data_IF_162554553653
#
_entry.id   IF_162554553653
#
_cell.length_a   1.000
_cell.length_b   1.000
_cell.length_c   1.000
_cell.angle_alpha   90.00
_cell.angle_beta   90.00
_cell.angle_gamma   90.00
#
_symmetry.space_group_name_H-M   'P 1'
#
loop_
_entity.id
_entity.type
_entity.pdbx_description
1 polymer ?
#
# COMPACT_ATOMS: atom_id res chain seq x y z
N UNK A 1 -15.49 13.82 -86.20
CA UNK A 1 -15.93 14.07 -85.20
C UNK A 1 -16.33 13.20 -84.22
N UNK A 2 -16.34 12.00 -84.73
CA UNK A 2 -17.29 10.93 -83.73
C UNK A 2 -16.04 9.61 -83.17
N UNK A 3 -14.48 10.45 -83.12
CA UNK A 3 -13.85 9.43 -82.26
C UNK A 3 -12.90 10.39 -81.32
N UNK A 4 -12.90 11.50 -81.42
CA UNK A 4 -13.17 13.10 -80.42
C UNK A 4 -13.88 12.51 -79.26
N UNK A 5 -15.25 12.92 -79.96
CA UNK A 5 -16.49 12.34 -78.61
C UNK A 5 -16.50 11.17 -77.61
N UNK A 6 -16.10 10.23 -78.74
CA UNK A 6 -15.60 8.61 -77.68
C UNK A 6 -14.73 8.98 -76.93
N UNK A 7 -13.35 9.51 -77.69
CA UNK A 7 -12.25 9.66 -76.01
C UNK A 7 -12.52 10.63 -75.10
N UNK A 8 -13.42 11.99 -75.22
CA UNK A 8 -13.63 12.66 -74.18
C UNK A 8 -14.83 11.45 -73.21
N UNK A 9 -15.59 11.03 -73.63
CA UNK A 9 -16.43 9.41 -72.91
C UNK A 9 -15.49 9.38 -72.18
N UNK A 10 -14.49 8.53 -72.45
CA UNK A 10 -13.40 7.57 -72.28
C UNK A 10 -12.69 8.16 -71.04
N UNK A 11 -12.40 9.51 -71.01
CA UNK A 11 -11.38 10.20 -70.52
C UNK A 11 -12.59 11.00 -69.05
N UNK A 12 -13.49 11.23 -69.50
CA UNK A 12 -14.30 11.26 -68.35
C UNK A 12 -14.88 10.33 -67.31
N UNK A 13 -15.31 8.92 -68.21
CA UNK A 13 -15.38 7.74 -67.29
C UNK A 13 -13.45 7.57 -66.43
N UNK A 14 -12.88 8.03 -66.76
CA UNK A 14 -11.45 6.90 -66.22
C UNK A 14 -10.88 8.15 -65.02
N UNK A 15 -11.45 10.10 -65.50
CA UNK A 15 -11.42 10.12 -63.83
C UNK A 15 -12.73 10.27 -62.60
N UNK A 16 -13.86 9.91 -63.57
CA UNK A 16 -14.86 9.31 -62.31
C UNK A 16 -14.23 7.69 -62.12
N UNK A 17 -13.85 6.87 -62.13
CA UNK A 17 -13.16 5.88 -62.03
C UNK A 17 -11.95 5.96 -60.54
N UNK A 18 -10.93 7.27 -61.34
CA UNK A 18 -9.84 7.61 -60.15
C UNK A 18 -10.90 8.45 -58.86
N UNK A 19 -11.94 8.93 -58.79
CA UNK A 19 -12.64 10.29 -58.56
C UNK A 19 -13.32 9.02 -57.21
N UNK A 20 -13.65 7.88 -57.54
CA UNK A 20 -14.90 6.91 -57.21
C UNK A 20 -13.42 5.69 -56.29
N UNK A 21 -11.92 5.49 -56.73
CA UNK A 21 -11.08 4.99 -55.89
C UNK A 21 -10.83 5.91 -55.24
N UNK A 22 -10.34 7.12 -55.18
CA UNK A 22 -9.93 8.12 -53.63
C UNK A 22 -10.80 8.09 -52.62
N UNK A 23 -12.43 8.45 -52.96
CA UNK A 23 -13.60 8.40 -51.88
C UNK A 23 -13.38 6.79 -51.47
N UNK A 24 -13.43 5.49 -52.21
CA UNK A 24 -13.43 4.66 -50.95
C UNK A 24 -12.43 4.08 -50.48
N UNK A 25 -11.05 4.80 -50.71
CA UNK A 25 -9.80 4.73 -49.88
C UNK A 25 -9.91 5.76 -48.56
N UNK A 26 -10.32 6.74 -49.03
CA UNK A 26 -10.78 7.50 -47.58
C UNK A 26 -11.88 7.27 -46.70
N UNK A 27 -13.01 6.77 -47.27
CA UNK A 27 -14.02 5.89 -46.65
C UNK A 27 -13.43 4.67 -45.85
N UNK A 28 -12.38 3.49 -46.06
CA UNK A 28 -12.22 2.88 -45.74
C UNK A 28 -11.04 3.18 -44.95
N UNK A 29 -9.81 3.79 -45.18
CA UNK A 29 -9.53 5.00 -43.91
C UNK A 29 -9.78 5.68 -42.73
N UNK A 30 -10.79 5.85 -42.96
CA UNK A 30 -11.56 6.94 -41.87
C UNK A 30 -12.21 5.82 -40.62
N UNK A 31 -13.01 4.74 -41.63
CA UNK A 31 -13.28 3.77 -40.84
C UNK A 31 -12.57 2.47 -40.26
N UNK A 32 -11.17 2.50 -40.61
CA UNK A 32 -10.37 2.01 -39.61
C UNK A 32 -9.64 2.80 -38.94
N UNK A 33 -9.36 3.45 -39.09
CA UNK A 33 -8.85 4.93 -37.85
C UNK A 33 -10.04 5.01 -36.59
N UNK A 34 -11.26 4.81 -37.14
CA UNK A 34 -12.31 5.02 -36.34
C UNK A 34 -12.02 3.77 -35.16
N UNK A 35 -12.05 2.85 -35.98
CA UNK A 35 -11.83 1.44 -35.26
C UNK A 35 -10.63 1.79 -34.41
N UNK A 36 -9.49 1.76 -34.74
CA UNK A 36 -8.21 2.02 -33.74
C UNK A 36 -8.70 2.88 -32.85
N UNK A 37 -9.15 4.18 -32.83
CA UNK A 37 -9.39 5.52 -31.63
C UNK A 37 -10.48 4.53 -30.97
N UNK A 38 -11.46 3.83 -31.22
CA UNK A 38 -12.57 2.93 -29.98
C UNK A 38 -11.48 1.77 -29.22
N UNK A 39 -10.83 1.18 -29.73
CA UNK A 39 -9.78 0.35 -29.79
C UNK A 39 -8.70 1.16 -28.39
N UNK A 40 -8.37 1.72 -28.92
CA UNK A 40 -7.57 2.71 -28.06
C UNK A 40 -8.14 3.48 -26.36
N UNK A 41 -9.46 4.12 -26.86
CA UNK A 41 -10.71 4.20 -26.24
C UNK A 41 -11.22 2.93 -24.85
N UNK A 42 -11.27 2.10 -25.52
CA UNK A 42 -11.75 0.63 -24.93
C UNK A 42 -10.22 0.84 -23.77
N UNK A 43 -8.83 0.41 -24.43
CA UNK A 43 -8.44 0.45 -23.35
C UNK A 43 -7.90 0.54 -22.77
N UNK A 44 -7.78 2.62 -22.47
CA UNK A 44 -7.52 3.44 -21.43
C UNK A 44 -8.54 3.00 -20.47
N UNK A 45 -9.99 2.50 -20.70
CA UNK A 45 -11.09 2.62 -19.79
C UNK A 45 -10.85 1.31 -18.95
N UNK A 46 -10.38 0.21 -19.57
CA UNK A 46 -9.56 -1.26 -18.96
C UNK A 46 -8.81 -1.20 -18.31
N UNK A 47 -7.62 -0.52 -18.60
CA UNK A 47 -6.57 -0.11 -17.49
C UNK A 47 -7.16 1.10 -16.82
N UNK A 48 -7.90 1.61 -16.75
CA UNK A 48 -8.10 2.86 -15.55
C UNK A 48 -8.93 1.87 -14.58
N UNK A 49 -9.94 0.84 -14.98
CA UNK A 49 -10.46 -0.36 -14.11
C UNK A 49 -9.55 -0.99 -13.43
N UNK A 50 -8.98 -1.66 -13.99
CA UNK A 50 -7.54 -2.93 -13.56
C UNK A 50 -6.64 -1.66 -12.45
N UNK A 51 -6.23 -0.66 -12.72
CA UNK A 51 -5.24 0.39 -11.60
C UNK A 51 -5.99 0.48 -10.48
N UNK A 52 -7.38 1.16 -10.69
CA UNK A 52 -8.24 0.72 -9.49
C UNK A 52 -8.53 -0.35 -8.59
N UNK A 53 -8.96 -1.39 -9.41
CA UNK A 53 -9.06 -3.00 -8.77
C UNK A 53 -7.60 -3.41 -7.98
N UNK A 54 -6.37 -2.76 -8.59
CA UNK A 54 -5.27 -3.57 -8.14
C UNK A 54 -4.90 -2.90 -7.16
N UNK A 55 -5.24 -1.47 -7.07
CA UNK A 55 -5.27 -0.29 -5.54
C UNK A 55 -6.26 -0.70 -4.42
N UNK A 56 -7.43 -0.94 -4.99
CA UNK A 56 -8.75 -1.30 -3.83
C UNK A 56 -7.84 -2.69 -3.24
N UNK A 57 -7.29 -3.94 -3.86
CA UNK A 57 -6.89 -5.04 -3.45
C UNK A 57 -5.93 -5.26 -2.72
N UNK A 58 -5.31 -4.12 -2.74
CA UNK A 58 -3.85 -3.62 -2.04
C UNK A 58 -4.01 -3.20 -1.10
N UNK A 59 -4.80 -2.05 -1.16
CA UNK A 59 -5.46 -1.81 0.59
C UNK A 59 -6.36 -2.45 1.67
N UNK A 60 -7.10 -3.54 0.42
CA UNK A 60 -7.82 -4.20 1.40
C UNK A 60 -6.36 -5.92 2.01
N UNK A 61 -5.99 -6.01 1.22
CA UNK A 61 -5.01 -6.89 1.65
C UNK A 61 -4.13 -6.32 3.12
N UNK A 62 -3.69 -5.03 2.70
CA UNK A 62 -2.71 -4.38 4.23
C UNK A 62 -3.78 -4.55 5.11
N UNK A 63 -4.83 -3.68 5.09
CA UNK A 63 -6.31 -3.71 6.17
C UNK A 63 -5.95 -4.98 6.44
N UNK A 64 -6.58 -6.12 5.99
CA UNK A 64 -6.36 -7.39 6.76
C UNK A 64 -5.13 -7.94 7.32
N UNK A 65 -4.24 -7.57 6.89
CA UNK A 65 -2.88 -7.59 7.51
C UNK A 65 -2.28 -7.30 8.65
N UNK A 66 -2.20 -5.72 8.94
CA UNK A 66 -2.34 -4.78 9.89
C UNK A 66 -3.51 -5.17 10.95
N UNK A 67 -4.62 -5.57 10.14
CA UNK A 67 -5.87 -5.66 11.27
C UNK A 67 -5.33 -7.44 12.00
N UNK A 68 -5.28 -8.03 11.18
CA UNK A 68 -4.00 -9.75 12.00
C UNK A 68 -3.04 -9.53 12.86
N UNK A 69 -2.06 -9.05 12.39
CA UNK A 69 -1.34 -8.75 13.07
C UNK A 69 -1.81 -7.69 14.49
N UNK A 70 -2.26 -6.67 14.30
CA UNK A 70 -2.49 -5.77 15.49
C UNK A 70 -3.53 -6.83 16.29
N UNK A 71 -4.17 -7.53 16.27
CA UNK A 71 -4.92 -8.49 17.38
C UNK A 71 -3.89 -9.78 17.91
N UNK A 72 -3.24 -10.22 16.93
CA UNK A 72 -2.22 -11.00 17.62
C UNK A 72 -1.60 -10.33 18.33
N UNK A 73 -0.49 -8.92 18.57
CA UNK A 73 0.36 -8.34 19.16
C UNK A 73 -0.80 -8.20 20.38
N UNK A 74 -2.06 -7.97 20.21
CA UNK A 74 -3.08 -7.57 21.61
C UNK A 74 -3.04 -8.67 22.52
N UNK A 75 -3.34 -9.70 21.64
CA UNK A 75 -3.09 -11.18 22.35
C UNK A 75 -1.90 -11.39 23.17
N UNK A 76 -0.99 -11.39 22.16
CA UNK A 76 0.43 -11.53 22.84
C UNK A 76 0.90 -10.58 24.07
N UNK A 77 0.65 -9.63 23.99
CA UNK A 77 0.55 -8.40 25.09
C UNK A 77 0.22 -9.08 26.12
N UNK A 78 -1.61 -9.46 26.08
CA UNK A 78 -2.43 -9.79 27.22
C UNK A 78 -1.85 -10.85 27.52
N UNK A 79 -1.41 -12.13 27.17
CA UNK A 79 -0.64 -13.26 27.73
C UNK A 79 0.72 -12.88 28.61
N UNK A 80 1.40 -12.15 27.85
CA UNK A 80 3.04 -11.49 28.35
C UNK A 80 2.49 -10.86 30.24
N UNK A 81 1.33 -9.92 29.96
CA UNK A 81 0.86 -9.40 30.93
C UNK A 81 0.45 -10.56 31.84
N UNK A 82 -0.44 -11.55 31.91
CA UNK A 82 -0.65 -12.40 32.44
C UNK A 82 0.42 -13.45 32.98
N UNK A 83 1.11 -13.71 32.21
CA UNK A 83 2.55 -14.66 32.48
C UNK A 83 3.19 -13.45 33.92
N UNK A 84 3.17 -12.20 33.57
CA UNK A 84 4.02 -11.33 34.39
C UNK A 84 3.45 -11.01 35.98
N UNK A 85 2.29 -10.66 35.93
CA UNK A 85 1.49 -10.50 37.06
C UNK A 85 -0.04 -11.01 36.92
N UNK A 86 -0.05 -11.99 36.53
CA UNK A 86 -1.42 -12.49 36.27
C UNK A 86 -1.98 -13.44 37.54
N UNK A 87 -0.98 -12.83 39.14
CA UNK A 87 -1.32 -13.31 40.27
C UNK A 87 -0.73 -12.31 41.18
N UNK A 88 -0.98 -12.59 42.31
CA UNK A 88 -0.14 -11.34 43.01
C UNK A 88 1.05 -12.08 43.79
N UNK A 89 1.51 -13.15 43.44
CA UNK A 89 2.76 -13.52 44.20
C UNK A 89 3.80 -13.30 42.46
N UNK A 90 3.05 -13.08 41.66
CA UNK A 90 3.74 -12.66 40.41
C UNK A 90 4.14 -11.25 40.69
N UNK A 91 2.40 -10.81 40.92
CA UNK A 91 3.45 -9.21 41.06
C UNK A 91 4.29 -8.81 42.55
N UNK A 92 4.40 -9.06 43.16
CA UNK A 92 4.77 -9.22 44.65
C UNK A 92 6.17 -9.55 44.61
N UNK A 93 6.52 -10.61 43.18
CA UNK A 93 7.92 -11.27 42.74
C UNK A 93 8.00 -9.91 41.69
N UNK A 94 7.31 -9.67 41.16
CA UNK A 94 7.87 -8.06 39.99
C UNK A 94 8.55 -7.36 41.12
N UNK A 95 7.87 -6.72 41.85
CA UNK A 95 7.85 -5.47 43.23
C UNK A 95 9.09 -5.88 43.59
N UNK A 96 9.31 -7.02 44.50
CA UNK A 96 10.90 -7.48 44.55
C UNK A 96 12.00 -7.20 43.93
N UNK A 97 11.75 -7.80 42.40
CA UNK A 97 12.78 -7.57 41.59
C UNK A 97 13.28 -6.36 41.50
N UNK A 98 12.17 -5.27 41.53
CA UNK A 98 11.75 -3.76 41.17
C UNK A 98 12.95 -2.95 42.69
N UNK A 99 12.53 -3.74 43.71
CA UNK A 99 13.01 -2.96 45.00
C UNK A 99 14.27 -3.15 45.68
N UNK A 100 14.71 -4.47 45.40
CA UNK A 100 15.76 -5.14 45.72
C UNK A 100 16.65 -4.89 44.62
N UNK A 101 18.28 -5.03 45.86
CA UNK A 101 19.50 -5.50 44.64
C UNK A 101 19.40 -6.94 44.53
N UNK A 102 20.69 -7.00 43.07
CA UNK A 102 20.60 -8.41 42.79
C UNK A 102 21.05 -9.45 44.01
N UNK A 103 21.93 -9.22 44.79
CA UNK A 103 21.86 -10.25 46.07
C UNK A 103 20.81 -10.75 46.68
N UNK A 104 20.13 -9.26 47.53
CA UNK A 104 19.09 -9.23 48.14
C UNK A 104 17.85 -10.16 47.46
N UNK A 105 17.89 -9.87 46.23
CA UNK A 105 16.47 -10.54 45.47
C UNK A 105 16.61 -12.16 45.40
N UNK A 106 18.15 -12.16 44.95
CA UNK A 106 18.50 -13.69 45.50
C UNK A 106 18.52 -14.43 46.55
N UNK A 107 18.51 -13.70 48.02
CA UNK A 107 18.53 -14.06 49.21
C UNK A 107 17.02 -14.58 49.15
N UNK A 108 16.08 -13.39 48.49
CA UNK A 108 14.55 -13.55 48.33
C UNK A 108 13.88 -15.03 47.63
N UNK A 109 14.56 -14.87 46.76
CA UNK A 109 14.01 -16.26 46.11
C UNK A 109 14.55 -17.30 46.46
N UNK A 110 15.26 -17.45 47.13
CA UNK A 110 16.11 -18.58 47.73
C UNK A 110 14.83 -19.09 48.76
N UNK A 111 14.90 -18.46 49.58
CA UNK A 111 13.92 -18.19 50.78
C UNK A 111 12.39 -19.12 50.28
N UNK A 112 11.53 -18.41 49.29
CA UNK A 112 10.50 -18.49 48.76
C UNK A 112 10.92 -19.97 48.39
N UNK A 113 11.97 -20.72 47.56
CA UNK A 113 11.89 -22.16 46.87
C UNK A 113 12.60 -23.28 48.31
N UNK A 114 12.84 -22.27 49.63
CA UNK A 114 12.94 -23.11 50.88
C UNK A 114 11.68 -23.53 51.38
N UNK A 115 10.84 -22.62 51.71
CA UNK A 115 9.83 -22.64 52.13
C UNK A 115 8.34 -23.28 51.47
N UNK A 116 8.24 -22.97 50.30
CA UNK A 116 6.89 -23.12 49.38
C UNK A 116 7.60 -24.36 47.89
N UNK A 117 8.97 -24.51 48.18
CA UNK A 117 9.33 -25.16 46.67
C UNK A 117 9.59 -24.51 45.55
N UNK A 118 8.72 -23.83 45.46
CA UNK A 118 8.93 -22.87 44.10
C UNK A 118 9.47 -21.49 44.26
N UNK A 119 10.29 -21.77 43.07
CA UNK A 119 10.96 -20.38 42.67
C UNK A 119 10.74 -20.24 41.91
N UNK A 120 10.30 -18.78 41.24
CA UNK A 120 10.35 -18.40 40.05
C UNK A 120 11.20 -16.70 39.83
N UNK A 121 12.90 -16.75 39.43
CA UNK A 121 13.10 -15.94 39.18
C UNK A 121 12.62 -14.84 38.21
N UNK A 122 12.20 -13.51 37.85
CA UNK A 122 11.59 -12.51 37.27
C UNK A 122 12.41 -12.82 36.19
N UNK A 123 13.50 -12.43 35.93
CA UNK A 123 14.26 -12.29 34.84
C UNK A 123 14.14 -13.06 34.22
N UNK A 124 14.37 -14.22 34.55
CA UNK A 124 14.01 -15.82 33.80
C UNK A 124 12.79 -15.57 32.76
N UNK A 125 11.68 -15.57 33.78
CA UNK A 125 10.38 -14.94 32.76
C UNK A 125 10.25 -14.01 31.77
N UNK A 126 11.39 -12.51 32.42
CA UNK A 126 11.23 -11.50 30.94
C UNK A 126 11.87 -12.31 30.09
N UNK A 127 13.60 -12.99 30.28
CA UNK A 127 13.89 -13.41 28.82
C UNK A 127 13.57 -14.96 28.29
N UNK A 128 12.20 -15.24 28.98
CA UNK A 128 11.23 -16.61 28.63
C UNK A 128 10.65 -15.96 26.98
N UNK A 129 9.99 -14.27 27.21
CA UNK A 129 9.46 -13.36 26.46
C UNK A 129 10.24 -13.20 25.00
N UNK A 130 11.18 -13.29 25.52
CA UNK A 130 12.02 -13.09 24.16
C UNK A 130 12.47 -13.99 23.34
N UNK A 131 12.21 -15.16 23.74
CA UNK A 131 12.66 -16.63 23.49
C UNK A 131 11.12 -16.92 22.56
N UNK A 132 9.74 -16.84 23.28
CA UNK A 132 8.17 -16.99 22.89
C UNK A 132 7.91 -15.77 21.74
N UNK A 133 8.33 -14.75 21.88
CA UNK A 133 7.88 -13.59 21.03
C UNK A 133 9.04 -13.60 19.79
N UNK A 134 9.47 -13.94 18.92
CA UNK A 134 10.52 -13.57 18.13
C UNK A 134 11.08 -12.51 17.70
N UNK A 135 10.05 -11.36 17.76
CA UNK A 135 9.32 -10.08 16.84
C UNK A 135 9.49 -9.02 18.37
N UNK A 136 9.85 -9.82 19.65
CA UNK A 136 9.49 -8.55 20.92
C UNK A 136 10.70 -7.86 20.85
N UNK A 137 10.78 -6.99 20.22
CA UNK A 137 11.77 -5.98 20.47
C UNK A 137 12.52 -5.35 22.05
N UNK A 138 11.21 -5.21 23.00
CA UNK A 138 11.48 -4.47 24.47
C UNK A 138 9.77 -4.56 24.81
N UNK A 139 10.60 -4.72 26.34
CA UNK A 139 9.64 -5.07 27.61
C UNK A 139 9.93 -3.46 28.60
N UNK A 140 8.64 -2.71 28.63
CA UNK A 140 9.08 -1.75 29.94
C UNK A 140 8.01 -1.90 30.92
N UNK A 141 8.41 -2.23 31.96
CA UNK A 141 7.31 -2.32 33.06
C UNK A 141 7.87 -0.57 34.22
N UNK A 142 6.32 -0.21 34.17
CA UNK A 142 6.15 0.55 35.11
C UNK A 142 5.30 0.55 36.05
N UNK A 143 5.70 0.71 37.42
CA UNK A 143 4.58 0.55 38.38
C UNK A 143 4.81 1.60 39.62
N UNK A 144 3.84 2.34 39.75
CA UNK A 144 3.35 3.28 40.04
C UNK A 144 4.15 4.28 41.46
N UNK A 145 4.59 3.02 42.26
CA UNK A 145 5.13 3.25 43.46
C UNK A 145 6.57 3.34 43.30
N UNK A 146 7.32 3.38 41.90
CA UNK A 146 8.86 3.49 42.05
C UNK A 146 8.97 4.36 41.19
N UNK A 147 10.13 5.65 40.91
CA UNK A 147 10.37 6.30 40.19
C UNK A 147 11.31 5.60 38.68
N UNK A 148 11.47 4.72 38.85
CA UNK A 148 12.57 4.03 37.97
C UNK A 148 11.67 3.13 37.22
N UNK A 149 11.52 2.41 35.85
CA UNK A 149 11.05 1.24 35.20
C UNK A 149 12.04 0.65 35.03
N UNK A 150 11.35 -0.51 34.68
CA UNK A 150 12.09 -1.54 34.89
C UNK A 150 11.91 -2.20 32.92
N UNK A 151 13.34 -1.87 32.21
CA UNK A 151 13.67 -1.98 31.08
C UNK A 151 14.40 -3.26 30.55
N UNK A 152 13.36 -3.89 29.48
CA UNK A 152 14.28 -5.57 29.25
C UNK A 152 14.36 -5.14 27.63
N UNK A 153 15.02 -5.51 26.77
CA UNK A 153 15.29 -5.90 25.26
C UNK A 153 16.39 -7.01 25.10
N UNK A 154 16.41 -7.24 23.90
CA UNK A 154 17.26 -8.53 23.33
C UNK A 154 18.47 -8.93 24.11
N UNK A 155 19.30 -7.67 24.19
CA UNK A 155 20.63 -7.67 24.86
C UNK A 155 20.67 -7.42 25.96
N UNK A 156 19.51 -6.95 27.06
CA UNK A 156 19.58 -7.18 28.24
C UNK A 156 18.46 -7.85 28.52
N UNK A 157 17.77 -8.75 28.54
CA UNK A 157 16.41 -9.70 28.12
C UNK A 157 16.29 -9.71 29.84
N UNK A 158 16.60 -10.07 31.06
CA UNK A 158 16.78 -10.23 32.12
C UNK A 158 16.50 -8.30 32.81
N UNK A 159 16.38 -7.60 31.99
CA UNK A 159 15.76 -6.44 32.49
C UNK A 159 16.80 -5.55 33.06
N UNK A 160 16.74 -4.09 32.84
CA UNK A 160 17.96 -3.18 33.84
C UNK A 160 16.43 -2.26 34.15
N UNK A 161 17.17 -1.51 35.97
CA UNK A 161 16.42 -0.30 36.10
C UNK A 161 16.90 1.34 35.81
N UNK A 162 16.01 2.00 34.75
CA UNK A 162 16.49 3.22 34.46
C UNK A 162 15.27 4.24 34.23
N UNK A 163 15.49 5.51 34.04
CA UNK A 163 14.41 6.47 34.24
C UNK A 163 13.64 6.27 32.74
N UNK A 164 12.45 6.40 32.80
CA UNK A 164 11.26 6.60 31.61
C UNK A 164 11.62 7.44 30.60
N UNK A 165 12.31 8.70 31.29
CA UNK A 165 12.90 9.85 29.98
C UNK A 165 13.90 9.14 28.98
N UNK A 166 14.59 8.11 29.11
CA UNK A 166 15.52 8.17 29.09
C UNK A 166 15.32 7.06 27.34
N UNK A 167 14.20 6.37 27.60
CA UNK A 167 13.32 5.45 26.83
C UNK A 167 12.99 6.00 25.33
N UNK A 168 13.54 6.16 24.04
CA UNK A 168 13.27 5.96 23.14
C UNK A 168 12.00 5.42 22.61
N UNK A 169 10.75 6.04 22.23
CA UNK A 169 9.56 5.65 20.92
C UNK A 169 9.73 5.31 20.00
N UNK A 170 9.75 3.75 19.68
CA UNK A 170 10.02 3.57 18.32
C UNK A 170 9.14 1.82 18.27
N UNK A 171 9.06 1.58 17.25
CA UNK A 171 8.59 0.33 16.52
C UNK A 171 6.99 0.17 16.90
N UNK A 172 6.02 -0.82 17.02
CA UNK A 172 4.86 -1.04 17.41
C UNK A 172 4.58 -1.42 18.55
N UNK A 173 4.35 -0.16 19.32
CA UNK A 173 4.23 -0.42 21.08
C UNK A 173 2.45 -0.39 21.33
N UNK A 174 3.02 -2.09 22.60
CA UNK A 174 1.08 -1.71 22.56
C UNK A 174 1.48 -1.18 24.13
N UNK A 175 0.16 -0.76 25.08
CA UNK A 175 0.36 -0.49 26.52
C UNK A 175 -0.52 -1.25 27.04
N UNK A 176 -0.52 -1.96 28.29
CA UNK A 176 -1.44 -2.44 29.10
C UNK A 176 -1.13 -2.17 30.52
N UNK A 177 -2.91 -2.08 31.46
CA UNK A 177 -2.79 -1.84 32.73
C UNK A 177 -2.43 -3.22 33.68
N UNK A 178 -1.16 -3.06 34.26
CA UNK A 178 -1.09 -3.99 35.42
C UNK A 178 -1.87 -3.73 36.42
N UNK A 179 -2.82 -4.54 37.22
CA UNK A 179 -4.29 -4.20 38.09
C UNK A 179 -3.73 -5.28 39.45
N UNK A 180 -4.21 -4.91 40.14
CA UNK A 180 -4.39 -6.15 41.21
C UNK A 180 -5.28 -6.63 41.26
N UNK A 181 -5.00 -8.13 41.34
CA UNK A 181 -5.85 -9.57 40.61
C UNK A 181 -7.17 -9.10 41.50
N UNK A 182 -6.88 -9.04 43.17
CA UNK A 182 -8.20 -9.09 44.33
C UNK A 182 -9.02 -7.58 43.85
N UNK A 183 -8.62 -6.43 44.05
CA UNK A 183 -9.30 -5.59 43.85
C UNK A 183 -9.49 -4.57 42.40
N UNK A 184 -8.84 -5.56 41.50
CA UNK A 184 -8.67 -4.20 40.15
C UNK A 184 -8.39 -2.97 40.04
N UNK A 185 -7.90 -2.64 40.69
CA UNK A 185 -6.80 -1.37 41.20
C UNK A 185 -5.55 -1.36 40.28
N UNK A 186 -5.56 -0.20 39.55
CA UNK A 186 -4.23 -0.37 38.74
C UNK A 186 -3.01 -0.42 39.47
N UNK A 187 -2.09 -0.51 38.99
CA UNK A 187 -0.99 -0.90 40.21
C UNK A 187 0.43 -0.17 38.97
N UNK A 188 0.16 -0.01 37.82
CA UNK A 188 1.06 0.34 36.58
C UNK A 188 0.79 0.12 35.49
N UNK A 189 1.36 -0.07 34.52
CA UNK A 189 1.67 -0.20 33.15
C UNK A 189 2.94 -1.17 32.60
N UNK A 190 2.86 -1.59 31.72
CA UNK A 190 3.64 -2.43 30.83
C UNK A 190 3.26 -2.38 29.46
N UNK A 191 4.64 -1.71 28.62
CA UNK A 191 4.67 -1.68 27.44
C UNK A 191 5.51 -2.72 26.87
N UNK A 192 4.82 -3.19 25.56
CA UNK A 192 5.75 -4.16 24.67
C UNK A 192 5.90 -3.40 23.67
N UNK A 193 7.40 -3.72 22.74
CA UNK A 193 7.17 -3.11 21.76
C UNK A 193 8.28 -4.16 20.56
N UNK A 194 6.94 -4.07 19.54
CA UNK A 194 7.17 -5.18 18.70
C UNK A 194 7.91 -4.60 17.33
N UNK A 195 8.96 -5.75 16.33
CA UNK A 195 8.95 -4.93 15.35
C UNK A 195 8.01 -4.36 14.49
N UNK A 196 8.31 -3.42 13.60
CA UNK A 196 7.46 -2.85 12.96
C UNK A 196 7.66 -3.67 11.24
N UNK A 197 8.81 -4.48 10.87
CA UNK A 197 9.22 -5.14 9.99
C UNK A 197 8.04 -5.73 9.19
N UNK A 198 7.75 -6.76 10.38
CA UNK A 198 6.95 -7.89 9.69
C UNK A 198 5.23 -7.42 10.27
N UNK A 199 4.53 -6.19 10.45
CA UNK A 199 3.87 -5.12 10.33
C UNK A 199 3.25 -5.90 8.62
N UNK A 200 3.83 -4.82 7.84
CA UNK A 200 3.50 -5.21 6.33
C UNK A 200 4.43 -5.65 5.57
N UNK A 201 5.60 -6.14 6.09
CA UNK A 201 6.26 -7.49 5.64
C UNK A 201 6.65 -6.84 3.87
N UNK A 202 6.45 -7.96 2.91
CA UNK A 202 6.21 -8.01 1.18
C UNK A 202 4.98 -6.53 1.04
N UNK A 203 3.82 -6.10 1.83
CA UNK A 203 3.08 -5.61 1.09
C UNK A 203 3.84 -4.34 1.42
N UNK A 204 4.80 -3.56 2.34
CA UNK A 204 5.40 -2.23 2.31
C UNK A 204 5.80 -1.51 1.28
N UNK A 205 6.64 -2.34 0.30
CA UNK A 205 7.07 -2.04 -0.93
C UNK A 205 5.73 -2.23 -1.82
N UNK A 206 4.86 -2.90 -1.37
CA UNK A 206 3.53 -2.44 -2.62
C UNK A 206 2.69 -1.31 -2.82
N UNK A 207 2.87 -1.11 -1.17
CA UNK A 207 2.42 -0.01 -0.71
C UNK A 207 2.96 1.70 -1.45
N UNK A 208 4.27 1.04 -1.23
CA UNK A 208 5.39 2.83 -1.51
C UNK A 208 4.78 2.77 -2.86
N UNK A 209 5.17 1.88 -4.19
CA UNK A 209 4.93 1.37 -5.35
C UNK A 209 3.42 2.12 -5.42
N UNK A 210 2.90 1.68 -4.98
CA UNK A 210 1.54 2.76 -5.10
C UNK A 210 0.78 3.94 -4.47
N UNK A 211 1.74 4.75 -4.00
CA UNK A 211 2.03 5.62 -2.98
C UNK A 211 0.67 5.59 -2.09
N UNK A 212 0.38 4.86 -1.33
CA UNK A 212 -0.19 4.18 -0.09
C UNK A 212 0.48 4.61 0.79
N UNK A 213 0.11 5.25 1.92
CA UNK A 213 0.46 5.59 3.32
C UNK A 213 -0.01 4.90 4.50
N UNK A 214 0.35 4.21 4.88
CA UNK A 214 -0.32 3.53 6.00
C UNK A 214 0.00 4.05 7.89
N UNK A 215 -0.96 4.25 8.53
CA UNK A 215 -0.84 4.80 9.43
C UNK A 215 -1.92 4.01 10.55
N UNK A 216 -1.13 3.70 11.64
CA UNK A 216 -1.94 3.17 12.74
C UNK A 216 -1.68 4.06 14.11
N UNK A 217 -3.17 4.11 14.86
CA UNK A 217 -3.27 4.75 16.13
C UNK A 217 -4.27 4.11 16.78
N UNK A 218 -3.88 4.04 18.17
CA UNK A 218 -4.76 3.94 19.10
C UNK A 218 -5.94 4.48 19.58
N UNK A 219 -6.91 4.10 20.54
CA UNK A 219 -8.24 4.51 20.89
C UNK A 219 -7.79 5.92 21.68
N UNK A 220 -6.76 6.60 22.10
CA UNK A 220 -6.58 7.80 22.15
C UNK A 220 -6.40 8.65 21.46
N UNK A 221 -6.02 8.13 19.97
CA UNK A 221 -5.32 8.94 18.81
C UNK A 221 -3.83 8.54 19.01
N UNK A 222 -3.06 7.92 19.72
CA UNK A 222 -1.61 8.15 19.81
C UNK A 222 -1.28 7.03 18.30
N UNK A 223 -0.22 7.75 17.76
CA UNK A 223 0.42 6.73 16.02
C UNK A 223 1.31 6.13 17.21
N UNK A 224 0.73 4.86 16.79
CA UNK A 224 1.31 3.71 17.01
C UNK A 224 2.37 3.41 16.04
N UNK A 225 1.99 3.50 14.53
CA UNK A 225 3.10 3.25 13.57
C UNK A 225 2.78 3.68 12.47
N UNK A 226 3.84 4.26 11.59
CA UNK A 226 3.47 4.65 10.02
C UNK A 226 4.12 4.10 9.17
N UNK A 227 3.80 3.92 8.09
CA UNK A 227 4.88 3.63 6.70
C UNK A 227 4.36 4.77 5.63
N UNK A 228 5.11 5.32 5.14
CA UNK A 228 5.19 6.81 4.21
C UNK A 228 5.74 6.78 3.21
N UNK A 229 4.80 6.61 2.20
CA UNK A 229 5.34 6.47 0.59
C UNK A 229 6.12 7.52 0.74
N UNK A 230 4.80 9.06 0.33
CA UNK A 230 4.97 10.18 0.24
C UNK A 230 4.58 11.01 1.37
N UNK A 231 4.38 11.11 2.18
CA UNK A 231 3.72 12.03 3.39
C UNK A 231 5.42 12.91 3.71
N UNK A 232 5.09 14.26 4.14
CA UNK A 232 5.67 15.16 4.27
C UNK A 232 5.66 15.36 6.20
N UNK A 233 6.62 15.69 6.72
CA UNK A 233 6.53 15.94 8.31
C UNK A 233 5.35 16.82 9.07
N UNK A 234 5.23 17.80 7.74
CA UNK A 234 3.95 18.96 7.86
C UNK A 234 2.60 17.83 7.68
N UNK A 235 2.60 17.41 6.68
CA UNK A 235 1.34 16.50 6.63
C UNK A 235 1.01 15.80 7.59
N UNK A 236 2.05 14.62 8.40
CA UNK A 236 2.19 13.77 9.76
C UNK A 236 1.55 14.57 10.94
N UNK A 237 2.32 15.93 11.04
CA UNK A 237 1.89 16.89 12.64
C UNK A 237 0.61 17.36 12.49
N UNK A 238 -0.09 17.38 11.11
CA UNK A 238 -1.06 17.95 11.38
C UNK A 238 -2.28 16.43 10.90
N UNK A 239 -1.94 15.80 10.20
CA UNK A 239 -2.88 14.41 10.82
C UNK A 239 -2.82 14.23 12.22
N UNK A 240 -1.70 14.29 12.94
CA UNK A 240 -1.46 13.76 14.32
C UNK A 240 -2.49 14.68 14.98
N UNK A 241 -2.38 15.89 15.02
CA UNK A 241 -3.32 16.88 15.83
C UNK A 241 -4.76 16.53 15.54
N UNK A 242 -5.26 16.48 14.10
CA UNK A 242 -7.24 15.77 14.04
C UNK A 242 -7.13 14.46 14.53
N UNK A 243 -6.06 13.25 14.76
CA UNK A 243 -6.53 12.27 15.61
C UNK A 243 -6.95 12.43 16.63
N UNK A 244 -6.27 13.53 17.50
CA UNK A 244 -6.49 14.02 18.66
C UNK A 244 -7.79 15.20 18.84
N UNK A 245 -7.96 15.64 17.62
CA UNK A 245 -9.17 16.34 17.56
C UNK A 245 -10.88 16.09 17.39
N UNK A 246 -10.65 15.01 16.85
CA UNK A 246 -11.92 13.90 16.01
C UNK A 246 -12.47 14.91 15.20
N UNK A 247 -11.47 15.65 14.58
CA UNK A 247 -11.70 16.89 13.54
C UNK A 247 -11.83 15.65 12.03
N UNK A 248 -12.92 16.32 10.69
CA UNK A 248 -12.23 16.01 9.56
C UNK A 248 -11.56 15.66 8.99
N UNK A 249 -10.58 14.73 8.92
CA UNK A 249 -9.26 14.55 8.12
C UNK A 249 -9.80 14.48 6.99
N UNK A 250 -10.95 13.91 6.62
CA UNK A 250 -11.23 14.67 4.73
C UNK A 250 -11.43 16.02 4.37
N UNK A 251 -11.87 17.04 5.00
CA UNK A 251 -11.72 18.12 4.95
C UNK A 251 -10.18 18.53 4.27
N UNK A 252 -8.72 18.31 4.70
CA UNK A 252 -8.07 18.78 4.48
C UNK A 252 -7.03 18.17 3.52
N UNK A 253 -7.14 16.53 3.65
CA UNK A 253 -6.35 15.38 2.59
C UNK A 253 -6.96 15.16 1.43
N UNK A 254 -8.55 15.28 1.44
CA UNK A 254 -9.01 14.61 0.11
C UNK A 254 -8.67 15.58 -0.93
N UNK A 255 -8.10 16.77 -1.00
CA UNK A 255 -7.25 17.13 -2.55
C UNK A 255 -6.09 16.33 -2.89
N UNK A 256 -5.69 15.58 -2.14
CA UNK A 256 -4.02 15.29 -2.21
C UNK A 256 -4.15 13.41 -1.69
N UNK A 257 -4.65 13.15 -1.28
CA UNK A 257 -5.48 12.00 -0.67
C UNK A 257 -6.59 11.27 -0.93
N UNK A 258 -6.98 10.06 -1.10
CA UNK A 258 -7.84 9.13 -1.10
C UNK A 258 -7.93 8.09 0.02
N UNK A 259 -8.67 8.38 1.11
CA UNK A 259 -8.51 8.31 2.28
C UNK A 259 -9.71 7.19 2.88
N UNK A 260 -8.62 6.01 3.05
CA UNK A 260 -9.49 4.96 3.76
C UNK A 260 -8.93 4.78 4.98
N UNK A 261 -10.26 4.72 6.42
CA UNK A 261 -10.42 4.65 7.60
C UNK A 261 -11.05 3.30 7.77
N UNK A 262 -10.69 2.33 8.79
CA UNK A 262 -10.79 1.20 9.17
C UNK A 262 -10.62 1.19 10.81
N UNK A 263 -11.55 0.76 11.50
CA UNK A 263 -11.72 0.88 12.85
C UNK A 263 -11.14 -0.99 13.07
N UNK A 264 -10.06 -1.32 13.65
CA UNK A 264 -9.41 -2.60 13.81
C UNK A 264 -10.26 -3.30 15.16
N UNK A 265 -10.48 -4.86 14.98
CA UNK A 265 -11.16 -5.55 16.14
C UNK A 265 -9.98 -5.16 17.23
N UNK A 266 -8.84 -4.59 17.27
CA UNK A 266 -7.98 -4.08 18.43
C UNK A 266 -7.77 -2.70 19.28
N UNK A 267 -9.46 -2.17 18.97
CA UNK A 267 -9.83 -0.98 18.96
C UNK A 267 -8.68 -0.15 18.41
N UNK A 268 -7.95 -0.14 17.60
CA UNK A 268 -6.83 0.45 16.90
C UNK A 268 -7.67 1.48 15.57
N UNK A 269 -7.02 2.74 14.99
CA UNK A 269 -7.66 2.61 13.69
C UNK A 269 -6.43 2.57 12.26
N UNK A 270 -6.65 2.41 11.43
CA UNK A 270 -6.02 1.93 10.20
C UNK A 270 -6.24 2.87 9.61
N UNK A 271 -5.70 3.98 9.24
CA UNK A 271 -5.59 4.81 8.38
C UNK A 271 -4.93 4.71 7.03
N UNK A 272 -5.33 4.65 5.52
CA UNK A 272 -4.65 4.49 4.55
C UNK A 272 -4.65 5.78 3.53
N UNK A 273 -4.06 6.05 3.22
CA UNK A 273 -3.70 7.48 2.30
C UNK A 273 -3.36 7.53 1.25
N UNK A 274 -4.20 7.21 0.19
CA UNK A 274 -3.22 6.87 -1.37
C UNK A 274 -3.21 8.18 -2.28
N UNK A 275 -2.04 8.54 -2.51
CA UNK A 275 -1.52 9.45 -3.02
C UNK A 275 -1.96 9.80 -4.56
N UNK A 276 -3.28 10.57 -4.70
CA UNK A 276 -3.71 11.22 -6.05
C UNK A 276 -2.66 10.99 -7.04
N UNK A 277 -1.84 11.95 -6.70
CA UNK A 277 -0.41 12.46 -7.55
C UNK A 277 0.50 11.13 -8.40
N UNK A 278 0.46 10.20 -7.79
CA UNK A 278 1.43 8.86 -7.58
C UNK A 278 0.32 8.06 -8.48
N UNK A 279 -1.33 8.32 -8.28
CA UNK A 279 -2.20 7.56 -9.11
C UNK A 279 -2.59 8.40 -10.51
N UNK A 280 -2.27 9.41 -10.40
CA UNK A 280 -2.22 10.41 -11.96
C UNK A 280 -1.29 10.15 -12.78
N UNK A 281 0.10 10.16 -12.13
CA UNK A 281 1.25 9.69 -12.74
C UNK A 281 1.03 8.29 -13.33
N UNK A 282 0.81 7.41 -12.78
CA UNK A 282 0.68 5.83 -13.18
C UNK A 282 -0.19 5.64 -14.37
N UNK A 283 -1.25 6.38 -14.30
CA UNK A 283 -2.48 6.50 -14.97
C UNK A 283 -1.42 7.23 -17.09
N UNK A 284 -1.49 8.19 -16.37
CA UNK A 284 -0.88 9.24 -17.42
C UNK A 284 0.44 8.52 -18.09
N UNK A 285 1.06 7.51 -17.48
CA UNK A 285 2.50 6.78 -18.30
C UNK A 285 1.67 6.24 -19.32
N UNK A 286 0.69 4.95 -18.21
CA UNK A 286 0.13 4.04 -19.40
C UNK A 286 -1.02 4.67 -20.41
N UNK A 287 -1.49 5.67 -20.26
CA UNK A 287 -2.33 6.83 -21.25
C UNK A 287 -0.99 7.17 -22.70
N UNK A 288 0.05 7.27 -22.13
CA UNK A 288 1.00 7.77 -22.81
C UNK A 288 1.27 6.77 -23.97
N UNK A 289 1.62 5.62 -23.35
CA UNK A 289 1.77 4.45 -23.86
C UNK A 289 1.03 3.90 -24.61
N UNK A 290 -0.40 3.99 -24.34
CA UNK A 290 -1.51 3.35 -25.39
C UNK A 290 -1.40 4.24 -26.46
N UNK A 291 -1.53 5.63 -26.00
CA UNK A 291 -2.16 6.40 -27.42
C UNK A 291 -0.30 6.51 -28.66
N UNK A 292 0.37 6.62 -27.69
CA UNK A 292 1.44 6.44 -28.93
C UNK A 292 1.47 5.05 -29.47
N UNK A 293 1.46 3.55 -28.59
CA UNK A 293 1.26 2.62 -30.04
C UNK A 293 -0.30 3.05 -31.06
N UNK A 294 -1.01 3.24 -30.62
CA UNK A 294 -2.41 3.84 -31.62
C UNK A 294 -2.04 4.59 -32.43
N UNK A 295 -1.07 5.91 -31.98
CA UNK A 295 -0.96 6.37 -33.50
C UNK A 295 0.08 5.54 -34.36
N UNK A 296 0.93 5.27 -33.47
CA UNK A 296 1.58 4.42 -34.98
C UNK A 296 1.46 3.56 -35.50
N UNK A 297 0.26 2.79 -35.29
CA UNK A 297 -0.47 1.92 -35.43
C UNK A 297 -1.29 2.90 -36.49
N UNK A 298 -2.06 3.83 -36.64
CA UNK A 298 -2.59 4.47 -37.55
C UNK A 298 -1.40 5.06 -38.65
N UNK A 299 -0.91 5.73 -38.25
CA UNK A 299 0.64 5.88 -39.01
C UNK A 299 0.87 4.64 -39.58
N UNK A 300 1.38 3.40 -39.67
CA UNK A 300 1.55 2.18 -40.63
C UNK A 300 0.19 2.30 -41.46
N UNK A 301 -0.69 2.40 -41.22
CA UNK A 301 -2.12 2.02 -41.66
C UNK A 301 -2.37 3.31 -42.85
N UNK A 302 -1.89 4.49 -42.55
CA UNK A 302 -1.76 5.33 -43.40
C UNK A 302 -0.92 5.03 -44.68
N UNK A 303 0.02 4.67 -44.30
CA UNK A 303 1.57 4.56 -44.95
C UNK A 303 1.01 3.23 -45.71
N UNK A 304 0.39 2.65 -45.63
CA UNK A 304 0.36 1.47 -46.11
C UNK A 304 -0.74 1.44 -47.12
N UNK A 305 -2.01 1.55 -46.64
CA UNK A 305 -2.71 2.02 -47.35
C UNK A 305 -2.44 2.97 -48.84
N UNK A 306 -1.83 4.00 -48.43
CA UNK A 306 -1.14 5.17 -49.46
C UNK A 306 -0.20 3.82 -50.71
N UNK A 307 0.46 3.27 -49.94
CA UNK A 307 1.60 2.18 -51.03
C UNK A 307 0.59 1.59 -51.63
N UNK A 308 -0.18 0.93 -50.80
CA UNK A 308 -1.04 -0.09 -51.83
C UNK A 308 -1.62 0.47 -52.63
N UNK A 309 -2.99 1.37 -52.43
CA UNK A 309 -3.29 2.53 -53.29
C UNK A 309 -2.24 2.79 -54.49
N UNK A 310 -1.29 3.34 -54.64
CA UNK A 310 -0.25 3.61 -55.50
C UNK A 310 0.15 2.64 -56.24
N UNK A 311 0.39 1.03 -56.00
CA UNK A 311 0.40 -0.13 -56.02
C UNK A 311 -1.07 -0.31 -57.55
N UNK A 312 -2.05 -0.65 -57.01
CA UNK A 312 -3.27 -0.29 -57.92
C UNK A 312 -3.39 0.74 -58.80
N UNK A 313 -3.40 1.91 -58.18
CA UNK A 313 -3.28 2.93 -59.72
C UNK A 313 -2.78 2.47 -60.94
N UNK A 314 -0.96 2.22 -60.63
CA UNK A 314 -0.33 1.90 -61.12
C UNK A 314 -0.46 0.39 -62.46
N UNK A 315 -1.11 -0.61 -61.73
CA UNK A 315 -1.63 -1.72 -62.21
C UNK A 315 -2.54 -1.23 -63.56
N UNK A 316 -3.84 -0.31 -62.60
CA UNK A 316 -4.82 0.05 -63.35
C UNK A 316 -4.40 0.79 -64.82
N UNK A 317 -3.37 1.92 -64.27
CA UNK A 317 -3.03 2.47 -66.05
C UNK A 317 -2.16 1.48 -66.59
N UNK A 318 -1.57 0.79 -66.12
CA UNK A 318 -0.75 -0.48 -67.26
C UNK A 318 -1.57 -1.35 -67.91
N UNK A 319 -2.87 -1.42 -66.97
CA UNK A 319 -3.61 -2.12 -68.22
C UNK A 319 -4.67 -1.36 -69.27
N UNK A 320 -5.22 -0.33 -68.67
CA UNK A 320 -5.42 1.04 -69.45
C UNK A 320 -4.84 1.11 -70.91
N UNK A 321 -3.37 1.31 -71.25
CA UNK A 321 -2.41 1.40 -71.72
C UNK A 321 -2.32 -0.10 -73.00
N UNK A 322 -2.28 -0.61 -72.63
CA UNK A 322 -2.30 -2.02 -72.82
C UNK A 322 -3.96 -2.08 -73.78
N UNK A 323 -5.14 -2.01 -73.48
CA UNK A 323 -5.81 -1.84 -73.94
C UNK A 323 -6.12 -0.57 -74.94
N UNK A 324 -5.10 0.38 -75.27
CA UNK A 324 -5.73 1.52 -76.00
C UNK A 324 -5.19 1.04 -77.46
N UNK A 325 -4.30 0.28 -77.42
CA UNK A 325 -3.97 -0.06 -78.94
C UNK A 325 -5.14 -0.89 -79.27
N UNK A 326 -5.59 -2.08 -78.29
CA UNK A 326 -7.07 -2.63 -79.17
C UNK A 326 -8.37 -1.54 -79.50
N UNK A 327 -8.75 -0.75 -79.00
CA UNK A 327 -9.76 0.00 -78.48
C UNK A 327 -9.42 1.18 -80.40
N UNK A 328 -8.44 1.25 -80.54
CA UNK A 328 -8.41 1.86 -82.08
C UNK A 328 -8.04 0.88 -83.04
N UNK A 329 -8.03 -0.12 -82.85
CA UNK A 329 -8.07 -1.24 -84.21
C UNK A 329 -9.31 -2.08 -84.50
N UNK A 330 -10.49 -1.18 -83.92
CA UNK A 330 -11.67 -1.82 -84.09
C UNK A 330 -12.44 -0.44 -84.39
#
# INVERSE_FOLDING_TARGET
>A
MESWNKMKRIFKKLFKKKYLLNRLVQKYSLLLTSIILLTVAALCVYVTYTINLSIDSQKNNAVSQIDSYVTNKNNAATNMINELAGSASKIENMRKYMELSPPEYFDYTYSQWSEDRVSTHFGNNLSTLFSTFPDLEEVIIRLDEFDQVLFANRTATNGKKMDMSSIKKHGFQLMRIISDPYTGQPLGELYTVFSSQELLGNQADLLKKSGINAFIYDSAGNQIFSEKAQFTKEEERQLDKRMHTDSDIQQVFHNRYDITEIESSGRSTILLLTSRRVLFQQLFMNYAAILGIGLLLIVILLVGLNRLFKRYSQQVQLILEATEPLAMAI
#
